data_IF_964698068791
#
_entry.id   IF_964698068791
#
_cell.length_a   1.000
_cell.length_b   1.000
_cell.length_c   1.000
_cell.angle_alpha   90.00
_cell.angle_beta   90.00
_cell.angle_gamma   90.00
#
_symmetry.space_group_name_H-M   'P 1'
#
loop_
_entity.id
_entity.type
_entity.pdbx_description
1 polymer ?
#
# COMPACT_ATOMS: atom_id res chain seq x y z
N UNK A 1 29.13 10.22 -1.55
CA UNK A 1 29.07 9.73 -2.50
C UNK A 1 28.27 8.10 -2.20
N UNK A 2 28.19 7.67 -0.50
CA UNK A 2 27.10 6.98 -0.26
C UNK A 2 25.72 7.70 -0.49
N UNK A 3 25.35 8.98 -0.49
CA UNK A 3 24.06 9.91 -0.18
C UNK A 3 23.07 9.49 -1.60
N UNK A 4 23.86 9.12 -2.29
CA UNK A 4 22.42 8.68 -3.64
C UNK A 4 21.80 7.55 -3.91
N UNK A 5 22.74 6.48 -3.45
CA UNK A 5 22.09 5.03 -3.53
C UNK A 5 21.21 5.11 -2.71
N UNK A 6 22.13 5.17 -1.23
CA UNK A 6 21.05 5.20 -0.03
C UNK A 6 19.57 6.28 0.24
N UNK A 7 19.60 7.28 -0.60
CA UNK A 7 18.63 8.09 -0.67
C UNK A 7 17.32 7.54 -1.64
N UNK A 8 18.21 6.54 -2.64
CA UNK A 8 17.19 5.72 -3.65
C UNK A 8 16.41 4.91 -3.11
N UNK A 9 17.18 3.38 -1.58
CA UNK A 9 16.55 3.29 -1.26
C UNK A 9 15.58 3.70 0.06
N UNK A 10 15.62 4.85 0.29
CA UNK A 10 15.00 5.35 1.50
C UNK A 10 13.72 6.26 0.35
N UNK A 11 13.87 6.33 -0.89
CA UNK A 11 12.68 6.62 -1.77
C UNK A 11 11.97 6.12 -2.22
N UNK A 12 10.77 5.64 -1.98
CA UNK A 12 9.84 4.55 -2.92
C UNK A 12 9.67 4.86 -3.72
N UNK A 13 10.40 5.00 -4.61
CA UNK A 13 10.52 4.61 -5.99
C UNK A 13 9.42 2.95 -6.26
N UNK A 14 9.03 2.53 -6.22
CA UNK A 14 7.79 1.67 -6.26
C UNK A 14 6.72 1.84 -6.06
N UNK A 15 6.25 2.77 -5.17
CA UNK A 15 4.89 4.09 -5.02
C UNK A 15 5.04 4.15 -6.26
N UNK A 16 5.96 4.94 -7.00
CA UNK A 16 5.75 5.98 -7.54
C UNK A 16 6.02 5.55 -9.03
N UNK A 17 6.51 4.48 -9.27
CA UNK A 17 6.84 3.43 -10.29
C UNK A 17 5.67 2.93 -11.40
N UNK A 18 4.67 2.18 -10.27
CA UNK A 18 3.46 1.98 -10.77
C UNK A 18 2.74 3.03 -11.57
N UNK A 19 2.52 4.46 -10.82
CA UNK A 19 2.02 5.18 -11.90
C UNK A 19 2.93 5.74 -13.18
N UNK A 20 4.13 5.72 -13.07
CA UNK A 20 4.95 6.25 -14.04
C UNK A 20 4.88 5.11 -15.30
N UNK A 21 4.96 3.66 -14.95
CA UNK A 21 4.42 3.03 -15.90
C UNK A 21 3.09 3.30 -16.62
N UNK A 22 2.65 3.54 -16.03
CA UNK A 22 1.00 4.48 -16.86
C UNK A 22 1.03 5.53 -17.67
N UNK A 23 2.24 6.50 -17.56
CA UNK A 23 2.28 7.68 -18.33
C UNK A 23 2.32 8.86 -17.08
N UNK A 24 1.56 8.12 -16.15
CA UNK A 24 1.39 9.68 -14.83
C UNK A 24 3.02 10.08 -14.73
N UNK A 25 2.69 11.66 -14.42
CA UNK A 25 3.94 12.98 -13.71
C UNK A 25 3.65 12.80 -12.70
N UNK A 26 4.84 12.16 -11.61
CA UNK A 26 5.00 12.45 -10.59
C UNK A 26 5.48 13.54 -9.80
N UNK A 27 4.55 14.48 -9.02
CA UNK A 27 5.09 15.89 -7.80
C UNK A 27 5.18 14.96 -6.74
N UNK A 28 5.90 15.37 -5.92
CA UNK A 28 6.60 15.27 -5.20
C UNK A 28 6.22 16.44 -4.03
N UNK A 29 5.54 16.25 -2.79
CA UNK A 29 5.43 16.82 -1.79
C UNK A 29 6.92 16.25 -0.54
N UNK A 30 6.52 17.63 0.10
CA UNK A 30 7.74 17.57 0.95
C UNK A 30 7.24 16.60 2.47
N UNK A 31 8.09 16.18 2.88
CA UNK A 31 7.29 15.35 3.96
C UNK A 31 7.27 16.24 5.25
N UNK A 32 6.38 15.88 6.75
CA UNK A 32 6.91 16.10 7.78
C UNK A 32 8.39 15.42 8.24
N UNK A 33 9.33 16.84 9.87
CA UNK A 33 10.07 16.01 10.36
C UNK A 33 10.17 15.10 11.27
N UNK A 34 9.19 14.93 11.80
CA UNK A 34 8.42 14.08 12.99
C UNK A 34 8.27 12.60 12.72
N UNK A 35 7.67 12.76 11.39
CA UNK A 35 6.91 11.34 11.15
C UNK A 35 7.65 10.83 9.75
N UNK A 36 8.32 11.92 8.94
CA UNK A 36 8.97 11.39 7.95
C UNK A 36 7.61 11.09 6.77
N UNK A 37 6.31 11.43 6.95
CA UNK A 37 5.31 11.41 6.31
C UNK A 37 4.64 12.50 5.49
N UNK A 38 4.23 12.02 4.40
CA UNK A 38 3.80 13.56 3.63
C UNK A 38 3.66 14.74 4.03
N UNK A 39 3.68 16.08 4.00
CA UNK A 39 3.38 17.44 4.75
C UNK A 39 2.21 17.51 3.85
N UNK A 40 0.83 17.01 4.93
CA UNK A 40 -0.30 17.52 4.62
C UNK A 40 -0.70 19.58 3.91
N UNK A 41 -0.07 19.63 5.06
CA UNK A 41 -0.37 21.28 4.80
C UNK A 41 0.39 21.76 3.23
N UNK A 42 0.87 21.20 2.88
CA UNK A 42 1.79 21.59 1.13
C UNK A 42 0.88 20.73 0.35
N UNK A 43 0.22 20.06 0.18
CA UNK A 43 -0.55 18.87 -0.62
C UNK A 43 -1.30 19.71 -1.91
N UNK A 44 -2.01 20.69 -1.09
CA UNK A 44 -2.97 21.86 -2.34
C UNK A 44 -2.44 22.76 -2.88
N UNK A 45 -1.18 23.10 -2.69
CA UNK A 45 -0.01 23.90 -3.54
C UNK A 45 0.37 23.14 -4.50
N UNK A 46 0.32 21.65 -4.74
CA UNK A 46 0.76 21.10 -5.78
C UNK A 46 -0.05 20.32 -6.64
N UNK A 47 -1.34 20.55 -6.25
CA UNK A 47 -2.64 20.41 -7.05
C UNK A 47 -2.96 20.94 -8.19
N UNK A 48 -2.50 20.23 -9.27
CA UNK A 48 -3.30 20.88 -10.93
C UNK A 48 -4.62 20.59 -11.59
N UNK A 49 -5.11 21.30 -12.21
CA UNK A 49 -6.38 20.68 -13.28
C UNK A 49 -5.69 19.60 -13.64
N UNK A 50 -4.58 18.77 -13.56
CA UNK A 50 -4.08 17.68 -14.32
C UNK A 50 -3.62 16.50 -13.05
N UNK A 51 -3.85 16.74 -11.92
CA UNK A 51 -4.12 16.31 -10.56
C UNK A 51 -5.21 15.24 -10.71
N UNK A 52 -4.74 13.89 -10.53
CA UNK A 52 -6.19 12.50 -10.53
C UNK A 52 -6.11 11.91 -9.00
N UNK A 53 -4.68 12.12 -8.60
CA UNK A 53 -4.91 11.19 -7.23
C UNK A 53 -3.65 12.11 -6.22
N UNK A 54 -3.83 11.46 -4.77
CA UNK A 54 -2.90 11.85 -4.34
C UNK A 54 -2.77 10.10 -3.53
N UNK A 55 -0.91 10.02 -3.39
CA UNK A 55 -0.33 8.65 -2.88
C UNK A 55 0.12 9.06 -1.34
N UNK A 56 -0.21 8.97 -0.67
CA UNK A 56 -0.09 8.95 0.99
C UNK A 56 0.83 7.41 1.27
N UNK A 57 2.23 7.73 1.83
CA UNK A 57 2.75 6.68 1.98
C UNK A 57 2.89 6.38 3.35
N UNK A 58 2.50 5.72 4.46
CA UNK A 58 2.63 5.53 5.47
C UNK A 58 3.72 4.75 5.77
N UNK A 59 5.06 5.53 6.19
CA UNK A 59 6.21 5.25 6.26
C UNK A 59 6.38 4.51 8.16
N UNK A 60 7.00 3.67 7.86
CA UNK A 60 6.87 2.69 9.03
C UNK A 60 5.75 2.23 9.99
N UNK A 61 5.09 2.24 8.88
CA UNK A 61 3.32 1.58 9.63
C UNK A 61 2.95 3.08 10.57
N UNK A 62 3.43 4.39 10.45
CA UNK A 62 2.97 5.77 11.28
C UNK A 62 1.94 6.06 9.71
N UNK A 63 1.03 6.65 10.41
CA UNK A 63 -0.10 7.20 9.56
C UNK A 63 0.00 8.68 9.04
N UNK A 64 0.08 8.80 8.08
CA UNK A 64 -0.67 10.38 7.40
C UNK A 64 -1.86 10.93 8.17
N UNK A 65 -1.92 12.23 8.02
CA UNK A 65 -2.72 13.09 8.46
C UNK A 65 -4.08 12.81 7.35
N UNK A 66 -4.73 11.50 7.73
CA UNK A 66 -5.56 10.84 6.71
C UNK A 66 -6.86 11.71 6.77
N UNK A 67 -7.50 12.29 8.05
CA UNK A 67 -8.61 13.37 8.02
C UNK A 67 -8.57 14.51 6.70
N UNK A 68 -7.34 15.01 6.98
CA UNK A 68 -6.69 16.18 6.28
C UNK A 68 -6.76 16.11 4.82
N UNK A 69 -6.16 15.00 3.98
CA UNK A 69 -5.72 14.62 3.00
C UNK A 69 -7.04 14.06 2.35
N UNK A 70 -7.85 13.17 3.05
CA UNK A 70 -9.42 12.84 2.38
C UNK A 70 -9.87 14.13 2.53
N UNK A 71 -9.89 15.19 3.20
CA UNK A 71 -10.61 16.38 2.64
C UNK A 71 -10.38 17.17 1.39
N UNK A 72 -8.92 17.16 1.51
CA UNK A 72 -7.87 17.49 0.47
C UNK A 72 -8.74 17.02 -0.66
N UNK A 73 -8.82 15.59 -1.47
CA UNK A 73 -9.27 14.97 -1.82
C UNK A 73 -10.34 15.04 -2.60
N UNK A 74 -11.35 15.05 -1.34
CA UNK A 74 -12.47 15.56 -1.57
C UNK A 74 -13.25 17.25 -2.16
N UNK A 75 -12.43 17.96 -1.58
CA UNK A 75 -12.60 19.08 -2.18
C UNK A 75 -12.17 19.17 -3.82
N UNK A 76 -11.42 18.65 -4.33
CA UNK A 76 -10.68 18.84 -5.81
C UNK A 76 -10.81 17.84 -6.24
N UNK A 77 -11.93 16.76 -5.69
CA UNK A 77 -12.03 15.65 -6.51
C UNK A 77 -10.93 14.74 -7.04
N UNK A 78 -10.56 14.45 -6.36
CA UNK A 78 -9.20 13.19 -6.51
C UNK A 78 -9.78 11.91 -5.43
N UNK A 79 -8.79 11.06 -6.12
CA UNK A 79 -8.93 9.38 -5.38
C UNK A 79 -7.23 9.55 -4.92
N UNK A 80 -7.38 9.23 -3.74
CA UNK A 80 -6.48 8.63 -2.47
C UNK A 80 -5.73 7.11 -2.88
N UNK A 81 -4.98 6.93 -2.90
CA UNK A 81 -3.73 5.68 -3.06
C UNK A 81 -3.51 5.42 -1.82
N UNK A 82 -3.42 4.36 -0.62
CA UNK A 82 -2.55 4.60 0.04
C UNK A 82 -1.62 3.34 0.24
N UNK A 83 -0.13 3.86 0.37
CA UNK A 83 0.60 3.25 0.41
C UNK A 83 0.95 2.64 1.73
N UNK A 84 0.16 1.53 1.94
CA UNK A 84 0.48 1.32 3.55
C UNK A 84 1.44 -0.30 3.67
N UNK A 85 1.95 -0.51 2.52
CA UNK A 85 3.00 -1.45 2.55
C UNK A 85 4.07 -2.01 3.71
N UNK A 86 3.63 -1.22 4.93
CA UNK A 86 4.36 -1.33 6.08
C UNK A 86 3.41 -1.21 7.22
N UNK A 87 2.05 -1.14 6.56
CA UNK A 87 0.88 -0.40 7.31
C UNK A 87 -0.08 -1.62 7.91
N UNK A 88 0.32 -2.56 8.14
CA UNK A 88 -0.72 -4.12 8.02
C UNK A 88 -0.45 -3.77 9.97
N UNK A 89 -1.49 -4.74 10.21
CA UNK A 89 -1.78 -4.21 11.51
C UNK A 89 -1.24 -2.33 12.40
N UNK A 90 -1.31 -1.80 11.65
CA UNK A 90 -1.72 -0.56 11.94
C UNK A 90 -2.64 0.49 11.74
N UNK A 91 -3.10 1.44 12.23
CA UNK A 91 -4.26 2.45 12.38
C UNK A 91 -4.27 3.67 12.29
N UNK A 92 -5.08 4.27 12.15
CA UNK A 92 -5.44 5.68 12.22
C UNK A 92 -7.18 6.04 12.36
N UNK A 93 -6.37 6.45 13.79
CA UNK A 93 -8.34 6.46 14.64
C UNK A 93 -9.22 5.53 14.94
N UNK A 94 -8.76 4.09 14.75
CA UNK A 94 -9.24 3.05 14.52
C UNK A 94 -9.61 2.57 13.34
N UNK A 95 -9.37 2.95 12.25
CA UNK A 95 -9.71 2.48 10.67
C UNK A 95 -8.42 1.79 10.44
N UNK A 96 -7.81 0.58 9.86
CA UNK A 96 -6.55 -0.13 9.64
C UNK A 96 -5.67 0.72 8.63
N UNK A 97 -4.88 1.36 8.67
CA UNK A 97 -4.54 1.70 7.55
C UNK A 97 -4.49 1.02 5.89
N UNK A 98 -4.82 1.36 4.78
CA UNK A 98 -5.22 0.81 3.56
C UNK A 98 -6.31 0.71 3.51
N UNK A 99 -7.45 1.21 4.29
CA UNK A 99 -8.61 0.78 4.24
C UNK A 99 -9.51 2.22 4.03
N UNK A 100 -9.00 3.56 4.23
CA UNK A 100 -9.21 4.87 4.54
C UNK A 100 -9.68 5.80 3.61
N UNK A 101 -8.97 5.19 1.95
CA UNK A 101 -8.69 5.82 0.78
C UNK A 101 -9.49 5.44 0.05
N UNK A 102 -9.75 5.28 -1.18
CA UNK A 102 -9.93 4.48 -2.53
C UNK A 102 -9.73 3.52 -2.81
N UNK A 103 -8.27 3.07 -2.18
CA UNK A 103 -7.55 2.07 -2.85
C UNK A 103 -6.48 2.03 -1.17
N UNK A 104 -6.03 0.82 -1.17
CA UNK A 104 -4.82 0.57 -0.32
C UNK A 104 -4.27 -0.57 -0.97
N UNK A 105 -3.00 -0.67 -0.03
CA UNK A 105 -1.98 -1.39 -0.80
C UNK A 105 -0.83 -2.07 0.11
N UNK A 106 -1.28 -3.28 0.21
CA UNK A 106 -0.05 -4.14 1.88
C UNK A 106 0.81 -5.23 0.75
N UNK A 107 2.03 -4.72 1.28
CA UNK A 107 2.97 -5.97 0.91
C UNK A 107 3.42 -6.70 1.73
N UNK A 108 3.63 -7.87 1.39
CA UNK A 108 4.11 -9.48 2.01
C UNK A 108 5.05 -10.05 1.64
N UNK A 109 6.71 -9.20 0.98
CA UNK A 109 7.68 -9.40 1.03
C UNK A 109 8.33 -9.69 1.92
N UNK A 110 9.15 -10.36 1.73
CA UNK A 110 10.13 -11.05 2.95
C UNK A 110 10.89 -9.80 3.65
N UNK A 111 11.21 -8.45 3.70
CA UNK A 111 11.27 -7.78 4.26
C UNK A 111 10.29 -6.72 5.51
N UNK A 112 8.70 -7.28 4.77
CA UNK A 112 7.66 -6.27 5.75
C UNK A 112 7.87 -7.95 7.28
N UNK A 113 6.71 -6.62 8.33
CA UNK A 113 6.07 -7.28 9.62
C UNK A 113 5.57 -9.05 9.21
N UNK A 114 4.49 -9.13 8.24
CA UNK A 114 4.15 -10.41 7.83
C UNK A 114 4.59 -10.27 6.31
N UNK A 115 5.12 -12.15 6.34
CA UNK A 115 5.30 -11.97 4.55
C UNK A 115 5.49 -13.28 4.26
N UNK A 116 4.95 -13.21 2.62
CA UNK A 116 5.12 -14.80 2.05
C UNK A 116 5.81 -15.00 0.84
N UNK A 117 7.25 -14.34 1.26
CA UNK A 117 8.18 -13.98 0.03
C UNK A 117 8.23 -13.10 -0.64
N UNK A 118 7.66 -12.76 -1.60
CA UNK A 118 6.79 -12.22 -2.48
C UNK A 118 5.20 -11.81 -2.52
N UNK A 119 4.59 -11.00 -2.22
CA UNK A 119 2.98 -10.72 -2.64
C UNK A 119 2.52 -9.62 -1.99
N UNK A 120 1.62 -9.10 -2.16
CA UNK A 120 0.55 -8.26 -1.72
C UNK A 120 -1.21 -8.58 -1.94
N UNK A 121 -1.74 -7.22 -1.17
CA UNK A 121 -2.76 -7.35 -1.17
C UNK A 121 -3.26 -5.70 -1.91
N UNK A 122 -4.34 -5.45 -2.65
CA UNK A 122 -4.92 -4.44 -3.30
C UNK A 122 -6.71 -4.58 -2.42
N UNK A 123 -6.41 -3.26 -1.54
CA UNK A 123 -7.83 -3.00 -1.16
C UNK A 123 -8.38 -2.18 -1.74
N UNK A 124 -10.02 -2.15 -1.81
CA UNK A 124 -11.05 -1.03 -1.82
C UNK A 124 -12.38 -1.54 -1.27
N UNK A 125 -13.23 -0.29 -1.54
CA UNK A 125 -14.35 -0.43 -1.04
C UNK A 125 -15.74 -0.23 -1.96
N UNK A 126 -15.19 0.08 -3.08
CA UNK A 126 -16.29 0.15 -4.01
C UNK A 126 -16.21 -0.90 -4.90
N UNK A 127 -16.95 -2.14 -4.92
CA UNK A 127 -17.83 -3.18 -5.52
C UNK A 127 -17.52 -3.18 -7.24
N UNK A 128 -17.50 -1.73 -7.55
CA UNK A 128 -16.97 -1.54 -9.43
C UNK A 128 -15.78 -1.99 -9.75
N UNK A 129 -14.85 -1.95 -8.77
CA UNK A 129 -13.66 -2.17 -9.35
C UNK A 129 -13.25 -3.34 -9.31
N UNK A 130 -14.56 -3.98 -8.42
CA UNK A 130 -14.41 -5.87 -8.36
C UNK A 130 -13.37 -6.65 -9.73
N UNK A 131 -14.25 -6.65 -10.85
CA UNK A 131 -14.15 -7.21 -11.59
C UNK A 131 -12.74 -7.00 -12.16
N UNK A 132 -12.57 -5.69 -12.78
CA UNK A 132 -11.66 -5.16 -13.10
C UNK A 132 -10.04 -5.13 -12.17
N UNK A 133 -10.47 -5.50 -11.37
CA UNK A 133 -9.07 -6.37 -9.98
C UNK A 133 -8.41 -7.88 -10.54
N UNK A 134 -10.13 -8.83 -10.53
CA UNK A 134 -9.94 -10.13 -10.74
C UNK A 134 -8.95 -9.55 -12.18
N UNK A 135 -9.48 -9.15 -13.27
CA UNK A 135 -9.35 -9.54 -14.73
C UNK A 135 -7.79 -8.76 -14.48
N UNK A 136 -7.04 -7.66 -14.13
CA UNK A 136 -5.85 -7.47 -13.65
C UNK A 136 -4.84 -8.19 -13.61
N UNK A 137 -5.25 -8.95 -11.93
CA UNK A 137 -4.79 -10.34 -11.53
C UNK A 137 -4.64 -11.35 -12.19
N UNK A 138 -5.28 -11.90 -12.93
CA UNK A 138 -5.14 -12.98 -13.59
C UNK A 138 -5.20 -12.68 -15.12
N UNK A 139 -3.82 -12.10 -15.53
CA UNK A 139 -3.15 -11.89 -16.95
C UNK A 139 -4.21 -11.29 -18.15
N UNK A 140 -5.37 -10.48 -17.67
CA UNK A 140 -5.93 -9.62 -18.45
C UNK A 140 -7.52 -10.75 -18.71
N UNK A 141 -7.47 -11.70 -18.02
CA UNK A 141 -8.88 -12.80 -18.35
C UNK A 141 -9.46 -12.50 -17.87
N UNK A 142 -10.63 -13.40 -17.95
CA UNK A 142 -12.12 -13.18 -17.25
C UNK A 142 -12.31 -14.89 -16.20
N UNK A 143 -10.95 -15.09 -15.96
CA UNK A 143 -10.98 -16.23 -15.66
C UNK A 143 -11.64 -17.30 -14.29
N UNK A 144 -11.73 -15.55 -13.26
CA UNK A 144 -12.59 -15.43 -12.22
C UNK A 144 -13.72 -15.88 -12.34
N UNK A 145 -14.51 -15.52 -13.02
CA UNK A 145 -15.83 -16.02 -13.76
C UNK A 145 -16.12 -17.15 -14.14
N UNK A 146 -15.24 -18.07 -14.80
CA UNK A 146 -15.45 -19.41 -15.02
C UNK A 146 -14.76 -20.29 -13.92
N UNK A 147 -14.41 -20.26 -12.72
CA UNK A 147 -13.87 -20.79 -11.96
C UNK A 147 -15.64 -20.70 -11.08
N UNK A 148 -16.35 -19.82 -11.24
CA UNK A 148 -17.90 -19.58 -10.37
C UNK A 148 -18.64 -20.03 -11.56
N UNK A 149 -18.60 -20.47 -12.68
CA UNK A 149 -19.49 -21.05 -13.24
C UNK A 149 -20.34 -20.08 -14.43
N UNK A 150 -19.97 -18.92 -14.13
CA UNK A 150 -20.60 -17.91 -14.51
C UNK A 150 -20.18 -17.59 -16.14
N UNK A 151 -19.65 -18.33 -16.49
CA UNK A 151 -18.81 -18.69 -18.04
C UNK A 151 -18.69 -19.94 -18.47
N UNK A 152 -18.58 -20.33 -19.22
CA UNK A 152 -18.09 -21.65 -20.14
C UNK A 152 -16.81 -21.77 -20.26
N UNK A 153 -15.95 -20.78 -20.71
CA UNK A 153 -14.77 -20.54 -21.16
C UNK A 153 -14.49 -19.57 -20.69
N UNK A 154 -12.80 -19.26 -20.26
CA UNK A 154 -12.22 -18.13 -20.16
C UNK A 154 -11.59 -17.46 -21.12
N UNK A 155 -11.34 -16.23 -21.36
CA UNK A 155 -10.85 -15.74 -22.51
C UNK A 155 -9.59 -14.31 -22.00
N UNK A 156 -9.31 -14.13 -22.80
CA UNK A 156 -8.29 -12.69 -22.72
C UNK A 156 -9.19 -11.31 -22.94
N UNK A 157 -9.54 -10.73 -22.43
CA UNK A 157 -10.51 -9.41 -22.10
C UNK A 157 -9.68 -8.24 -22.35
N UNK A 158 -8.40 -7.68 -21.08
CA UNK A 158 -7.40 -6.62 -21.13
C UNK A 158 -6.46 -6.76 -20.47
N UNK A 159 -6.03 -5.91 -20.69
CA UNK A 159 -4.50 -5.59 -19.77
C UNK A 159 -4.81 -6.53 -18.66
N UNK A 160 -3.54 -7.36 -18.52
CA UNK A 160 -3.04 -7.62 -17.22
C UNK A 160 -1.88 -8.23 -16.55
N UNK A 161 -1.53 -8.80 -15.44
CA UNK A 161 -0.33 -9.39 -15.26
C UNK A 161 -0.41 -11.17 -14.03
N UNK A 162 0.66 -11.63 -13.67
CA UNK A 162 0.27 -12.45 -13.09
C UNK A 162 0.73 -12.48 -11.75
N UNK A 163 -0.13 -12.02 -11.10
CA UNK A 163 -0.04 -11.03 -9.55
C UNK A 163 -0.20 -12.13 -8.62
N UNK A 164 -1.13 -13.34 -9.03
CA UNK A 164 -1.22 -14.62 -8.10
C UNK A 164 -0.53 -14.91 -7.64
N UNK A 165 0.17 -15.45 -6.18
CA UNK A 165 1.11 -15.56 -5.59
C UNK A 165 0.63 -17.63 -5.65
N UNK A 166 1.80 -18.07 -5.20
CA UNK A 166 1.37 -19.69 -5.13
C UNK A 166 0.72 -19.73 -3.77
N UNK A 167 -0.51 -21.02 -3.82
CA UNK A 167 -0.68 -21.53 -2.57
C UNK A 167 0.33 -22.17 -1.46
N UNK A 168 1.09 -22.12 -1.64
CA UNK A 168 2.09 -22.31 -0.70
C UNK A 168 2.48 -20.87 -0.09
N UNK A 169 2.97 -20.18 -0.66
CA UNK A 169 2.84 -18.42 -0.12
C UNK A 169 2.15 -18.35 0.69
N UNK A 170 0.65 -18.42 0.04
CA UNK A 170 -0.54 -18.11 0.92
C UNK A 170 -1.27 -18.41 1.80
N UNK A 171 -0.82 -19.76 2.03
CA UNK A 171 -0.90 -20.59 3.33
C UNK A 171 0.24 -20.09 4.16
N UNK A 172 1.55 -19.97 4.03
CA UNK A 172 2.23 -19.24 4.93
C UNK A 172 1.96 -17.73 5.36
N UNK A 173 1.43 -16.96 4.88
CA UNK A 173 0.48 -15.94 5.50
C UNK A 173 -0.25 -15.97 5.79
N UNK A 174 -1.18 -16.98 5.54
CA UNK A 174 -2.19 -17.02 6.54
C UNK A 174 -2.07 -17.72 7.94
N UNK A 175 -0.76 -18.46 7.95
CA UNK A 175 -0.29 -19.12 9.35
C UNK A 175 0.20 -17.96 10.50
N UNK A 176 1.32 -17.23 9.50
CA UNK A 176 1.86 -15.53 9.71
C UNK A 176 0.39 -14.85 10.60
N UNK A 177 -0.63 -14.26 9.92
CA UNK A 177 -1.52 -13.71 10.02
C UNK A 177 -2.65 -14.14 11.41
N UNK A 178 -2.96 -15.40 11.27
CA UNK A 178 -3.54 -16.28 12.50
C UNK A 178 -2.45 -15.98 13.94
N UNK A 179 -1.24 -15.81 13.85
CA UNK A 179 -0.92 -15.54 15.22
C UNK A 179 -0.07 -13.90 14.88
N UNK A 180 -0.64 -13.12 13.99
CA UNK A 180 -0.09 -11.69 14.05
C UNK A 180 -0.28 -11.34 16.05
N UNK A 181 -0.90 -11.60 16.70
CA UNK A 181 -0.86 -10.86 17.85
C UNK A 181 0.31 -11.24 18.73
N UNK A 182 0.66 -13.02 18.68
CA UNK A 182 1.82 -12.85 19.17
C UNK A 182 3.48 -12.76 18.65
N UNK A 183 3.20 -12.22 17.15
CA UNK A 183 4.36 -11.70 16.53
C UNK A 183 3.90 -10.29 16.88
N UNK A 184 3.42 -9.67 16.96
CA UNK A 184 3.70 -8.54 17.12
C UNK A 184 3.88 -7.65 18.89
N UNK A 185 3.01 -8.36 19.78
CA UNK A 185 3.74 -8.83 21.01
C UNK A 185 5.51 -8.97 21.32
N UNK A 186 5.75 -9.65 20.55
CA UNK A 186 7.32 -10.04 20.31
C UNK A 186 8.15 -8.91 19.86
N UNK A 187 7.77 -8.90 18.79
CA UNK A 187 8.28 -7.24 18.37
C UNK A 187 8.56 -6.28 18.88
N UNK A 188 7.15 -5.74 19.41
CA UNK A 188 7.20 -4.55 20.50
C UNK A 188 8.29 -4.77 22.18
N UNK A 189 8.02 -5.87 21.89
CA UNK A 189 8.89 -6.20 23.49
C UNK A 189 10.71 -6.04 22.76
N UNK A 190 10.89 -6.46 21.74
CA UNK A 190 12.44 -5.92 21.47
C UNK A 190 12.38 -4.93 21.11
N UNK A 191 11.67 -4.02 20.75
CA UNK A 191 11.72 -2.63 20.76
C UNK A 191 11.68 -1.46 21.64
N UNK A 192 10.88 -1.75 22.54
CA UNK A 192 10.93 -1.79 23.65
C UNK A 192 12.16 -1.57 24.25
N UNK A 193 12.81 -2.99 24.00
CA UNK A 193 14.07 -2.92 25.10
C UNK A 193 14.93 -2.43 24.53
N UNK A 194 15.62 -2.17 22.65
CA UNK A 194 16.05 -1.51 22.72
C UNK A 194 15.87 0.26 22.84
N UNK A 195 15.03 0.47 23.07
CA UNK A 195 14.55 2.02 23.54
C UNK A 195 15.27 2.46 24.59
N UNK A 196 15.68 1.28 25.54
CA UNK A 196 16.21 1.80 26.89
C UNK A 196 17.75 1.65 26.88
N UNK A 197 18.47 1.02 25.58
CA UNK A 197 19.92 1.31 25.19
C UNK A 197 20.05 1.82 24.76
N UNK A 198 19.67 3.03 23.79
CA UNK A 198 19.20 3.86 22.89
C UNK A 198 19.18 5.07 23.39
N UNK A 199 18.00 5.54 24.64
CA UNK A 199 18.05 6.87 25.10
C UNK A 199 19.36 7.08 26.23
N UNK A 200 19.89 6.38 26.69
CA UNK A 200 21.54 6.54 27.38
C UNK A 200 22.40 7.14 26.13
N UNK A 201 22.41 7.13 24.90
CA UNK A 201 23.87 7.73 24.68
C UNK A 201 23.82 8.46 24.18
#
# INVERSE_FOLDING_TARGET
LLSRRQRQMCIRDSTADAFVLRGAKIVYVDIRPDTMNIDETKIEDAITEKTKAIVPVHYAGVACEMDTIMDIAKRHNLKVVEDAAQGVSAYYKGKALGTIGDFGCYSFHETKNYTMGEGGALLFQDENYLEKAEILREKGTNRSKFFRGQIDKYTWIDYGSSYLPSDMNAAYLLAELEEHEKIDRKRMAIYNYCLLYTSDA
#
